data_IF_259161981028
#
_entry.id   IF_259161981028
#
_cell.length_a   1.000
_cell.length_b   1.000
_cell.length_c   1.000
_cell.angle_alpha   90.00
_cell.angle_beta   90.00
_cell.angle_gamma   90.00
#
_symmetry.space_group_name_H-M   'P 1'
#
loop_
_entity.id
_entity.type
_entity.pdbx_description
1 polymer ?
#
# COMPACT_ATOMS: atom_id res chain seq x y z
N UNK A 1 1.62 -0.69 -23.76
CA UNK A 1 2.53 -0.53 -23.54
C UNK A 1 3.65 0.44 -24.15
N UNK A 2 3.58 1.92 -24.37
CA UNK A 2 3.64 3.11 -24.91
C UNK A 2 5.58 3.42 -24.82
N UNK A 3 5.28 3.52 -23.41
CA UNK A 3 6.58 4.09 -22.20
C UNK A 3 7.53 2.59 -22.64
N UNK A 4 7.13 1.85 -22.57
CA UNK A 4 8.11 0.64 -22.54
C UNK A 4 9.27 0.34 -24.16
N UNK A 5 8.26 0.62 -24.78
CA UNK A 5 8.47 0.72 -26.35
C UNK A 5 9.68 1.87 -26.60
N UNK A 6 8.94 2.94 -26.37
CA UNK A 6 10.05 4.06 -25.88
C UNK A 6 11.50 4.36 -25.92
N UNK A 7 11.65 3.24 -25.09
CA UNK A 7 12.80 2.84 -24.60
C UNK A 7 13.44 1.66 -24.47
N UNK A 8 13.15 1.08 -25.49
CA UNK A 8 13.58 -0.86 -26.02
C UNK A 8 13.24 -1.67 -24.46
N UNK A 9 12.73 -1.39 -24.09
CA UNK A 9 12.69 -1.95 -22.57
C UNK A 9 11.91 -3.89 -22.97
N UNK A 10 12.53 -4.46 -23.31
CA UNK A 10 11.42 -5.96 -23.30
C UNK A 10 11.00 -6.41 -22.19
N UNK A 11 10.05 -7.44 -22.73
CA UNK A 11 9.13 -7.83 -21.42
C UNK A 11 9.15 -9.71 -21.59
N UNK A 12 9.55 -9.82 -21.26
CA UNK A 12 10.26 -11.90 -21.68
C UNK A 12 9.15 -12.60 -20.96
N UNK A 13 8.37 -12.27 -19.89
CA UNK A 13 7.47 -13.25 -19.49
C UNK A 13 6.28 -12.66 -20.01
N UNK A 14 6.07 -11.48 -20.30
CA UNK A 14 4.50 -10.73 -21.70
C UNK A 14 5.22 -12.01 -22.78
N UNK A 15 5.86 -11.62 -23.60
CA UNK A 15 6.25 -12.22 -25.13
C UNK A 15 6.59 -13.72 -24.67
N UNK A 16 6.70 -14.82 -23.86
CA UNK A 16 6.46 -15.89 -23.54
C UNK A 16 4.57 -16.53 -22.87
N UNK A 17 3.95 -15.01 -23.02
CA UNK A 17 2.51 -15.35 -22.57
C UNK A 17 1.85 -15.63 -21.28
N UNK A 18 2.97 -15.65 -20.48
CA UNK A 18 3.08 -16.09 -19.21
C UNK A 18 1.82 -14.94 -18.30
N UNK A 19 0.79 -15.92 -18.21
CA UNK A 19 -0.75 -15.14 -16.92
C UNK A 19 0.11 -14.73 -15.58
N UNK A 20 -0.42 -14.01 -14.72
CA UNK A 20 -0.16 -14.29 -13.35
C UNK A 20 -0.13 -14.81 -12.54
N UNK A 21 -1.22 -15.52 -13.09
CA UNK A 21 -1.50 -17.49 -12.79
C UNK A 21 -0.11 -17.67 -12.78
N UNK A 22 0.77 -18.35 -14.23
CA UNK A 22 1.52 -19.15 -14.28
C UNK A 22 3.10 -18.47 -13.53
N UNK A 23 2.62 -16.73 -13.42
CA UNK A 23 3.95 -16.35 -12.58
C UNK A 23 4.23 -17.07 -11.07
N UNK A 24 3.34 -16.78 -10.78
CA UNK A 24 2.97 -16.86 -9.43
C UNK A 24 3.40 -18.65 -8.98
N UNK A 25 2.67 -19.22 -9.83
CA UNK A 25 3.02 -20.94 -9.41
C UNK A 25 4.93 -21.46 -10.32
N UNK A 26 5.11 -20.70 -10.91
CA UNK A 26 6.61 -21.16 -11.07
C UNK A 26 7.19 -20.25 -9.96
N UNK A 27 7.15 -18.76 -9.24
CA UNK A 27 7.81 -17.96 -8.47
C UNK A 27 7.79 -19.31 -7.07
N UNK A 28 6.37 -19.92 -7.09
CA UNK A 28 6.04 -21.05 -5.71
C UNK A 28 7.17 -21.99 -5.88
N UNK A 29 7.30 -23.24 -7.05
CA UNK A 29 7.79 -24.48 -7.21
C UNK A 29 9.18 -23.42 -7.19
N UNK A 30 9.92 -22.70 -7.69
CA UNK A 30 11.68 -22.01 -7.27
C UNK A 30 11.12 -21.15 -6.00
N UNK A 31 10.70 -21.75 -5.25
CA UNK A 31 11.11 -21.06 -3.51
C UNK A 31 10.82 -19.42 -3.36
N UNK A 32 10.02 -18.68 -4.09
CA UNK A 32 10.50 -17.23 -4.44
C UNK A 32 9.64 -17.15 -3.09
N UNK A 33 10.15 -16.38 -1.84
CA UNK A 33 9.13 -15.62 -0.99
C UNK A 33 8.17 -14.78 -1.62
N UNK A 34 8.14 -14.22 -2.65
CA UNK A 34 7.05 -12.92 -2.94
C UNK A 34 6.38 -13.67 -4.18
N UNK A 35 6.07 -14.96 -4.16
CA UNK A 35 5.09 -15.83 -4.95
C UNK A 35 3.65 -15.00 -4.45
N UNK A 36 2.86 -15.16 -3.63
CA UNK A 36 1.71 -14.29 -3.59
C UNK A 36 1.87 -12.70 -2.50
N UNK A 37 2.94 -12.22 -2.87
CA UNK A 37 3.28 -10.80 -2.27
C UNK A 37 1.98 -9.83 -3.08
N UNK A 38 1.38 -9.35 -2.23
CA UNK A 38 0.23 -8.11 -2.94
C UNK A 38 0.75 -7.01 -3.85
N UNK A 39 -0.12 -6.70 -4.82
CA UNK A 39 0.47 -5.66 -6.06
C UNK A 39 0.23 -4.60 -5.05
N UNK A 40 1.20 -3.85 -4.77
CA UNK A 40 1.54 -2.46 -3.70
C UNK A 40 1.27 -1.55 -5.22
N UNK A 41 0.50 -0.54 -5.23
CA UNK A 41 0.08 0.50 -6.14
C UNK A 41 1.01 1.42 -5.56
N UNK A 42 1.70 2.15 -6.09
CA UNK A 42 2.41 3.80 -6.11
C UNK A 42 1.91 4.39 -4.84
N UNK A 43 2.97 4.70 -3.92
CA UNK A 43 2.15 5.98 -3.15
C UNK A 43 1.77 6.85 -3.20
N UNK A 44 2.14 7.28 -4.53
CA UNK A 44 1.98 8.65 -5.10
C UNK A 44 0.08 8.59 -5.42
N UNK A 45 -0.60 7.49 -5.40
CA UNK A 45 -1.97 7.32 -5.57
C UNK A 45 -2.74 7.84 -4.17
N UNK A 46 -1.78 7.99 -2.88
CA UNK A 46 -2.54 8.36 -1.62
C UNK A 46 -2.85 9.62 -1.21
N UNK A 47 -1.98 10.71 -2.53
CA UNK A 47 -2.34 12.19 -2.40
C UNK A 47 -3.24 12.44 -3.05
N UNK A 48 -3.53 13.79 -3.30
CA UNK A 48 -5.08 14.64 -4.34
C UNK A 48 -4.08 14.83 -5.27
N UNK A 49 -4.64 14.87 -6.28
CA UNK A 49 -4.28 15.49 -7.59
C UNK A 49 -3.97 17.22 -7.16
N UNK A 50 -2.80 17.27 -7.59
CA UNK A 50 -2.41 18.87 -7.68
C UNK A 50 -1.83 18.92 -6.30
N UNK A 51 -1.25 18.39 -5.38
CA UNK A 51 -0.99 18.56 -3.93
C UNK A 51 1.01 18.22 -4.71
N UNK A 52 1.97 19.27 -4.08
CA UNK A 52 3.79 18.18 -3.89
C UNK A 52 3.82 17.31 -3.25
N UNK A 53 3.55 16.59 -3.73
CA UNK A 53 4.46 15.62 -3.34
C UNK A 53 5.86 15.49 -2.49
N UNK A 54 6.37 15.50 -1.28
CA UNK A 54 7.37 15.61 -0.61
C UNK A 54 8.18 14.25 -0.24
N UNK A 55 9.60 14.02 -0.35
CA UNK A 55 9.63 12.67 0.89
C UNK A 55 9.39 12.70 1.91
N UNK A 56 9.66 13.59 2.70
CA UNK A 56 8.67 13.56 3.81
C UNK A 56 7.12 13.15 4.48
N UNK A 57 6.24 13.66 3.40
CA UNK A 57 4.79 13.21 2.60
C UNK A 57 4.71 11.64 3.08
N UNK A 58 5.79 11.57 2.03
CA UNK A 58 5.73 9.87 1.55
C UNK A 58 6.04 8.65 2.43
N UNK A 59 7.26 9.37 3.55
CA UNK A 59 7.41 8.87 4.36
C UNK A 59 6.67 8.26 5.43
N UNK A 60 5.46 9.63 5.76
CA UNK A 60 4.70 10.19 6.37
C UNK A 60 3.59 8.63 6.31
N UNK A 61 3.06 8.53 4.97
CA UNK A 61 2.31 7.80 4.24
C UNK A 61 2.31 6.35 5.03
N UNK A 62 4.08 6.01 4.35
CA UNK A 62 4.26 4.80 4.21
C UNK A 62 4.51 4.24 5.73
N UNK A 63 5.08 5.34 6.61
CA UNK A 63 5.13 4.73 7.93
C UNK A 63 3.76 4.25 8.44
N UNK A 64 2.59 5.16 8.12
CA UNK A 64 1.21 4.95 8.88
C UNK A 64 0.97 3.45 8.35
N UNK A 65 0.94 3.11 6.95
CA UNK A 65 0.83 2.27 5.75
C UNK A 65 1.28 1.09 6.93
N UNK A 66 2.35 0.93 6.91
CA UNK A 66 3.56 -0.01 7.52
C UNK A 66 3.02 -0.30 9.27
N UNK A 67 2.85 0.47 9.75
CA UNK A 67 2.33 0.47 10.96
C UNK A 67 1.02 -0.47 11.30
N UNK A 68 -0.12 -0.10 10.37
CA UNK A 68 -1.02 -0.85 9.89
C UNK A 68 -1.06 -1.84 9.26
N UNK A 69 -0.09 -2.38 8.36
CA UNK A 69 0.37 -3.62 7.71
C UNK A 69 0.86 -4.49 9.29
N UNK A 70 1.54 -4.06 10.11
CA UNK A 70 2.19 -4.72 11.19
C UNK A 70 1.39 -5.09 12.52
N UNK A 71 -0.11 -4.61 12.52
CA UNK A 71 -1.11 -4.91 13.66
C UNK A 71 -2.16 -5.84 12.49
N UNK A 72 -1.95 -6.91 11.13
CA UNK A 72 -2.27 -7.56 11.30
C UNK A 72 -3.02 -7.41 9.39
N UNK A 73 -3.75 -5.77 9.81
CA UNK A 73 -4.58 -5.24 8.57
C UNK A 73 -4.08 -5.47 7.17
N UNK A 74 -4.14 -6.14 6.30
CA UNK A 74 -3.32 -6.74 4.72
C UNK A 74 -4.35 -5.77 3.29
N UNK A 75 -4.92 -5.42 3.57
CA UNK A 75 -6.00 -4.38 2.80
C UNK A 75 -6.10 -2.84 3.14
N UNK A 76 -4.83 -2.49 3.65
CA UNK A 76 -5.08 -0.73 4.12
C UNK A 76 -4.20 0.26 2.79
N UNK A 77 -4.81 1.56 2.60
CA UNK A 77 -4.59 2.73 1.93
C UNK A 77 -4.68 3.78 3.31
N UNK A 78 -4.26 4.41 3.38
CA UNK A 78 -3.81 5.92 4.30
C UNK A 78 -3.61 6.52 3.39
N UNK A 79 -4.80 7.71 2.80
CA UNK A 79 -5.03 9.02 2.12
C UNK A 79 -4.59 10.13 2.98
N UNK A 80 -3.68 11.24 2.19
CA UNK A 80 -3.54 12.21 2.90
C UNK A 80 -4.25 13.22 2.43
N UNK A 81 -4.94 14.13 3.28
CA UNK A 81 -5.63 14.92 2.90
C UNK A 81 -5.04 16.45 4.54
N UNK A 82 -4.32 17.21 3.63
CA UNK A 82 -3.81 18.31 4.40
C UNK A 82 -2.67 17.33 5.99
N UNK A 83 -3.99 17.29 7.15
CA UNK A 83 -3.70 17.26 8.08
C UNK A 83 -4.23 15.52 8.69
N UNK A 84 -5.49 15.60 7.29
CA UNK A 84 -6.22 14.38 8.26
C UNK A 84 -5.62 12.79 7.20
N UNK A 85 -5.38 12.03 8.01
CA UNK A 85 -4.95 10.51 7.19
C UNK A 85 -6.23 9.89 7.43
N UNK A 86 -6.95 9.50 5.99
CA UNK A 86 -7.86 8.74 5.65
C UNK A 86 -7.63 7.49 5.58
N UNK A 87 -7.88 6.09 6.51
CA UNK A 87 -7.80 5.16 6.51
C UNK A 87 -8.91 4.09 5.56
N UNK A 88 -8.25 3.47 4.69
CA UNK A 88 -9.64 2.94 4.14
C UNK A 88 -8.93 1.21 3.81
N UNK A 89 -9.62 0.73 4.63
CA UNK A 89 -9.58 -1.03 4.79
C UNK A 89 -11.04 -1.68 4.56
N UNK A 90 -10.33 -3.38 4.19
CA UNK A 90 -11.95 -3.80 3.44
C UNK A 90 -12.34 -4.12 5.06
N UNK A 91 -14.14 -4.42 4.50
CA UNK A 91 -15.03 -4.38 5.63
C UNK A 91 -15.21 -5.15 6.58
N UNK A 92 -14.45 -6.57 5.98
CA UNK A 92 -14.36 -7.31 7.34
C UNK A 92 -13.09 -7.66 8.49
N UNK A 93 -11.81 -6.33 8.05
CA UNK A 93 -10.90 -6.19 8.72
C UNK A 93 -11.69 -5.05 9.83
N UNK A 94 -12.58 -4.13 9.66
CA UNK A 94 -13.00 -3.26 10.46
C UNK A 94 -13.57 -3.47 11.87
N UNK A 95 -13.69 -4.86 12.11
CA UNK A 95 -13.67 -4.79 13.72
C UNK A 95 -12.81 -4.52 14.19
N UNK A 96 -11.26 -4.29 13.81
CA UNK A 96 -10.44 -4.28 14.66
C UNK A 96 -10.20 -2.73 15.46
N UNK A 97 -11.16 -1.82 14.70
CA UNK A 97 -11.28 -0.63 14.72
C UNK A 97 -12.67 -0.59 16.22
N UNK A 98 -13.18 -1.83 16.54
CA UNK A 98 -13.92 -1.55 17.82
C UNK A 98 -13.63 -1.36 19.26
N UNK A 99 -12.32 -2.02 19.28
CA UNK A 99 -11.11 -1.96 20.18
C UNK A 99 -10.92 -0.42 20.39
N UNK A 100 -11.77 0.45 21.49
CA UNK A 100 -10.98 1.61 21.94
C UNK A 100 -9.25 1.92 22.08
N UNK A 101 -9.14 0.94 23.00
CA UNK A 101 -7.41 0.53 23.05
C UNK A 101 -6.47 0.73 21.41
N UNK A 102 -6.81 -0.38 20.74
CA UNK A 102 -6.49 -0.47 19.43
C UNK A 102 -6.94 1.19 18.51
N UNK A 103 -8.25 1.42 18.42
CA UNK A 103 -8.53 3.04 18.30
C UNK A 103 -7.75 4.28 18.79
N UNK A 104 -7.15 4.02 19.79
CA UNK A 104 -6.25 5.09 20.77
C UNK A 104 -4.93 4.77 20.33
N UNK A 105 -3.94 3.57 19.96
CA UNK A 105 -2.82 3.21 20.04
C UNK A 105 -2.70 3.68 18.39
N UNK A 106 -3.58 3.50 17.32
CA UNK A 106 -3.57 3.58 16.00
C UNK A 106 -3.50 5.53 15.58
N UNK A 107 -4.17 6.49 17.24
CA UNK A 107 -4.74 7.45 16.55
C UNK A 107 -3.41 8.54 17.52
N UNK A 108 -2.72 7.74 18.63
CA UNK A 108 -1.41 8.30 18.78
C UNK A 108 -0.50 8.29 18.08
N UNK A 109 -0.12 7.03 17.39
CA UNK A 109 0.90 6.81 15.85
C UNK A 109 1.06 7.64 15.19
N UNK A 110 -0.22 7.71 14.53
CA UNK A 110 -0.81 8.71 13.64
C UNK A 110 -0.49 10.39 13.91
N UNK A 111 -0.81 10.49 15.19
CA UNK A 111 -0.73 11.53 15.24
C UNK A 111 0.99 12.08 15.96
N UNK A 112 1.85 11.10 16.21
CA UNK A 112 3.60 11.37 16.12
C UNK A 112 4.14 11.72 14.77
N UNK A 113 2.77 11.32 13.46
CA UNK A 113 3.37 11.62 12.03
C UNK A 113 2.76 12.58 11.75
N UNK A 114 2.28 13.54 12.14
CA UNK A 114 1.48 14.82 11.74
C UNK A 114 0.40 14.38 11.11
N UNK A 115 -0.28 13.45 11.47
CA UNK A 115 -1.73 13.30 11.03
C UNK A 115 -3.01 12.60 12.12
N UNK A 116 -3.99 13.35 11.88
CA UNK A 116 -4.83 12.79 12.51
C UNK A 116 -5.80 11.61 11.35
N UNK A 117 -5.97 11.08 12.46
CA UNK A 117 -6.93 9.52 11.90
C UNK A 117 -8.15 10.03 11.84
N UNK A 118 -8.66 9.57 10.46
CA UNK A 118 -10.00 9.53 10.37
C UNK A 118 -10.56 8.20 9.64
N UNK A 119 -11.10 7.68 10.13
CA UNK A 119 -12.07 6.21 10.05
C UNK A 119 -13.13 6.69 8.98
#
# INVERSE_FOLDING_TARGET
MQAAKELDVVSPLKEAGLTKKDIRELSKELGLPTWNKPSFACLSSRFPYGNKITLSKLNMVDKAEQFLLDMGITQVRVRHHGEIARIEIESSEREIFFDIEIMNRIGNELKKLDLLMLL
#
